data_IF_234891384551
#
_entry.id   IF_234891384551
#
_cell.length_a   1.000
_cell.length_b   1.000
_cell.length_c   1.000
_cell.angle_alpha   90.00
_cell.angle_beta   90.00
_cell.angle_gamma   90.00
#
_symmetry.space_group_name_H-M   'P 1'
#
loop_
_entity.id
_entity.type
_entity.pdbx_description
1 polymer ?
#
# COMPACT_ATOMS: atom_id res chain seq x y z
N UNK A 1 -9.16 14.67 34.15
CA UNK A 1 -9.05 14.16 32.63
C UNK A 1 -8.37 15.76 31.84
N UNK A 2 -7.92 15.76 31.22
CA UNK A 2 -8.02 17.16 30.55
C UNK A 2 -8.65 17.13 29.21
N UNK A 3 -8.93 18.37 29.13
CA UNK A 3 -10.02 18.71 27.72
C UNK A 3 -9.74 18.19 26.52
N UNK A 4 -8.42 18.34 26.26
CA UNK A 4 -7.48 17.93 25.58
C UNK A 4 -8.11 16.30 24.57
N UNK A 5 -8.63 15.83 25.45
CA UNK A 5 -8.86 14.13 25.11
C UNK A 5 -10.20 14.15 24.32
N UNK A 6 -11.17 14.82 24.62
CA UNK A 6 -12.12 14.80 24.54
C UNK A 6 -12.46 15.60 22.59
N UNK A 7 -11.74 16.30 22.31
CA UNK A 7 -11.66 16.82 21.17
C UNK A 7 -11.36 15.90 20.05
N UNK A 8 -10.07 15.60 20.33
CA UNK A 8 -9.45 14.27 19.20
C UNK A 8 -10.54 12.91 19.19
N UNK A 9 -11.34 12.27 19.91
CA UNK A 9 -12.60 11.31 19.73
C UNK A 9 -13.82 11.98 18.63
N UNK A 10 -13.75 13.57 19.08
CA UNK A 10 -15.12 13.92 18.15
C UNK A 10 -14.62 14.15 16.64
N UNK A 11 -13.32 14.17 17.06
CA UNK A 11 -12.84 14.07 15.38
C UNK A 11 -12.64 12.81 14.35
N UNK A 12 -12.46 11.75 15.05
CA UNK A 12 -12.10 10.71 14.78
C UNK A 12 -13.92 9.75 14.45
N UNK A 13 -15.07 10.45 14.72
CA UNK A 13 -16.28 9.68 14.81
C UNK A 13 -16.72 10.71 12.87
N UNK A 14 -16.20 11.85 12.83
CA UNK A 14 -16.76 12.73 12.15
C UNK A 14 -16.51 12.08 10.13
N UNK A 15 -14.78 11.09 10.44
CA UNK A 15 -14.26 10.39 9.59
C UNK A 15 -15.15 9.66 8.94
N UNK A 16 -15.83 8.98 9.82
CA UNK A 16 -15.98 7.48 9.47
C UNK A 16 -17.66 7.67 8.62
N UNK A 17 -18.29 8.61 8.88
CA UNK A 17 -19.74 8.83 8.53
C UNK A 17 -19.65 9.24 7.02
N UNK A 18 -18.36 9.94 6.63
CA UNK A 18 -18.37 10.29 5.13
C UNK A 18 -17.93 9.13 4.02
N UNK A 19 -17.36 7.99 4.95
CA UNK A 19 -17.24 7.18 3.78
C UNK A 19 -18.23 6.03 3.43
N UNK A 20 -19.40 6.02 4.80
CA UNK A 20 -20.55 4.99 4.18
C UNK A 20 -21.63 5.45 3.05
N UNK A 21 -21.78 7.60 2.72
CA UNK A 21 -22.24 7.72 2.47
C UNK A 21 -22.26 7.59 0.65
N UNK A 22 -21.25 7.64 0.55
CA UNK A 22 -20.57 7.37 -1.13
C UNK A 22 -20.99 6.57 -1.75
N UNK A 23 -20.84 5.15 -1.27
CA UNK A 23 -21.10 3.82 -1.70
C UNK A 23 -22.34 3.26 -2.03
N UNK A 24 -23.63 4.16 -1.61
CA UNK A 24 -24.70 3.79 -1.92
C UNK A 24 -25.30 4.37 -2.74
N UNK A 25 -24.75 5.10 -3.05
CA UNK A 25 -25.36 6.26 -4.47
C UNK A 25 -25.31 5.49 -5.38
N UNK A 26 -24.57 4.50 -6.19
CA UNK A 26 -24.05 3.74 -7.43
C UNK A 26 -24.54 2.75 -7.86
N UNK A 27 -26.14 2.23 -6.78
CA UNK A 27 -26.89 0.99 -7.27
C UNK A 27 -27.89 1.45 -7.72
N UNK A 28 -28.30 2.95 -7.54
CA UNK A 28 -29.70 3.16 -7.72
C UNK A 28 -29.95 3.69 -8.87
N UNK A 29 -29.72 3.35 -10.19
CA UNK A 29 -30.32 3.82 -11.79
C UNK A 29 -30.36 3.13 -12.36
N UNK A 30 -31.13 1.69 -12.37
CA UNK A 30 -31.36 1.08 -13.26
C UNK A 30 -32.82 0.29 -12.51
N UNK A 31 -33.43 0.80 -12.25
CA UNK A 31 -35.18 0.54 -11.90
C UNK A 31 -36.14 1.58 -11.84
N UNK A 32 -36.68 2.23 -12.70
CA UNK A 32 -37.79 3.08 -13.33
C UNK A 32 -38.07 2.81 -14.78
N UNK A 33 -38.35 1.94 -15.21
CA UNK A 33 -39.14 1.55 -16.55
C UNK A 33 -39.98 0.19 -17.06
N UNK A 34 -40.70 -0.23 -15.81
CA UNK A 34 -41.69 -1.21 -16.36
C UNK A 34 -43.50 -0.48 -16.22
N UNK A 35 -44.22 -0.40 -16.91
CA UNK A 35 -45.57 -0.20 -16.79
C UNK A 35 -46.44 -1.12 -15.92
N UNK A 36 -47.64 -0.48 -15.31
CA UNK A 36 -48.40 -1.81 -14.27
C UNK A 36 -49.18 -1.93 -16.00
N UNK A 37 -49.68 -3.53 -15.75
CA UNK A 37 -50.57 -4.00 -16.21
C UNK A 37 -51.30 -4.30 -15.62
N UNK A 38 -53.02 -4.32 -15.41
CA UNK A 38 -54.09 -4.78 -14.29
C UNK A 38 -54.16 -6.11 -14.08
N UNK A 39 -54.48 -6.71 -12.83
CA UNK A 39 -54.18 -7.87 -12.49
C UNK A 39 -55.67 -8.69 -12.97
N UNK A 40 -55.86 -9.98 -14.07
CA UNK A 40 -56.81 -10.57 -13.98
C UNK A 40 -57.17 -11.47 -12.66
N UNK A 41 -58.62 -11.39 -11.95
CA UNK A 41 -58.62 -12.02 -10.74
C UNK A 41 -59.35 -13.66 -11.33
N UNK A 42 -59.21 -14.70 -11.10
CA UNK A 42 -59.32 -15.79 -10.44
C UNK A 42 -58.50 -16.91 -10.30
N UNK A 43 -59.00 -18.28 -10.36
CA UNK A 43 -59.47 -18.65 -8.74
C UNK A 43 -58.71 -19.41 -7.99
N UNK A 44 -58.35 -19.96 -6.88
CA UNK A 44 -58.01 -20.88 -5.86
C UNK A 44 -57.88 -22.41 -6.20
N UNK A 45 -56.56 -22.70 -6.39
CA UNK A 45 -56.63 -23.79 -6.74
C UNK A 45 -55.46 -24.41 -5.92
N UNK A 46 -55.87 -25.16 -5.00
CA UNK A 46 -54.71 -25.42 -4.32
C UNK A 46 -53.98 -27.01 -4.68
N UNK A 47 -52.78 -26.62 -5.01
CA UNK A 47 -52.14 -28.30 -5.52
C UNK A 47 -51.80 -29.34 -4.78
N UNK A 48 -51.63 -30.50 -5.00
CA UNK A 48 -51.96 -31.50 -4.03
C UNK A 48 -50.57 -31.32 -3.30
N UNK A 49 -50.72 -31.65 -1.86
CA UNK A 49 -49.31 -32.01 -1.03
C UNK A 49 -48.58 -32.90 -1.32
N UNK A 50 -47.51 -33.33 -1.92
CA UNK A 50 -46.49 -34.61 -2.28
C UNK A 50 -45.89 -34.68 -0.48
N UNK A 51 -46.27 -36.12 -0.36
CA UNK A 51 -45.67 -36.45 1.02
C UNK A 51 -44.28 -35.87 1.12
N UNK A 52 -43.98 -34.84 1.66
CA UNK A 52 -42.25 -34.32 2.07
C UNK A 52 -41.72 -35.28 3.10
N UNK A 53 -40.44 -35.77 2.14
CA UNK A 53 -39.42 -36.50 2.54
C UNK A 53 -39.15 -35.92 4.06
N UNK A 54 -38.98 -37.17 4.85
CA UNK A 54 -38.61 -36.42 5.99
C UNK A 54 -37.41 -36.32 6.25
N UNK A 55 -37.55 -34.46 6.63
CA UNK A 55 -36.53 -33.75 6.89
C UNK A 55 -35.50 -34.45 8.00
N UNK A 56 -33.89 -34.78 7.50
CA UNK A 56 -33.10 -36.07 8.20
C UNK A 56 -32.88 -34.95 9.48
N UNK A 57 -33.48 -35.50 10.88
CA UNK A 57 -32.98 -34.48 11.88
C UNK A 57 -32.09 -34.90 12.87
N UNK A 58 -31.17 -33.65 13.32
CA UNK A 58 -30.50 -34.08 14.19
C UNK A 58 -30.24 -35.33 15.13
N UNK A 59 -29.34 -36.00 14.96
CA UNK A 59 -28.85 -37.35 15.62
C UNK A 59 -29.66 -37.25 17.27
N UNK A 60 -30.16 -38.38 17.74
CA UNK A 60 -31.57 -38.31 18.88
C UNK A 60 -30.42 -38.41 19.90
N UNK A 61 -28.58 -39.03 19.85
CA UNK A 61 -27.92 -38.25 20.72
C UNK A 61 -28.04 -36.84 20.91
N UNK A 62 -27.30 -36.33 19.94
CA UNK A 62 -27.07 -34.61 19.82
C UNK A 62 -28.35 -34.05 20.29
N UNK A 63 -29.68 -34.09 19.81
CA UNK A 63 -30.68 -33.51 20.36
C UNK A 63 -30.72 -33.78 22.17
N UNK A 64 -30.55 -34.77 22.52
CA UNK A 64 -30.99 -35.39 24.09
C UNK A 64 -30.16 -34.37 24.46
N UNK A 65 -28.55 -34.48 24.19
CA UNK A 65 -27.72 -33.63 25.05
C UNK A 65 -28.07 -32.46 24.60
N UNK A 66 -28.43 -31.58 23.37
CA UNK A 66 -28.97 -29.99 23.80
C UNK A 66 -29.95 -29.48 24.38
N UNK A 67 -30.83 -30.72 24.54
CA UNK A 67 -31.86 -30.40 25.10
C UNK A 67 -31.83 -30.40 26.47
N UNK A 68 -31.07 -31.29 27.20
CA UNK A 68 -30.57 -31.48 28.71
C UNK A 68 -29.71 -30.24 29.02
N UNK A 69 -28.89 -29.35 28.36
CA UNK A 69 -28.07 -28.44 28.36
C UNK A 69 -26.53 -28.97 28.51
N UNK A 70 -26.40 -30.46 28.60
CA UNK A 70 -25.24 -31.00 28.70
C UNK A 70 -24.05 -31.54 27.74
N UNK A 71 -24.33 -30.92 26.71
CA UNK A 71 -23.58 -30.56 25.22
C UNK A 71 -21.97 -30.51 25.53
N UNK A 72 -22.03 -29.02 26.58
CA UNK A 72 -20.67 -28.56 27.15
C UNK A 72 -19.67 -29.84 27.92
N UNK A 73 -20.37 -31.07 28.32
CA UNK A 73 -20.15 -32.06 29.23
C UNK A 73 -19.49 -33.32 28.42
N UNK A 74 -19.48 -33.77 27.25
CA UNK A 74 -19.55 -34.16 26.35
C UNK A 74 -17.80 -33.84 25.71
N UNK A 75 -17.00 -34.75 25.87
CA UNK A 75 -15.16 -34.78 25.53
C UNK A 75 -15.27 -34.06 23.62
N UNK A 76 -14.42 -33.51 23.44
CA UNK A 76 -14.85 -32.81 22.12
C UNK A 76 -14.50 -33.41 21.11
N UNK A 77 -13.23 -34.58 21.29
CA UNK A 77 -13.41 -36.03 20.14
C UNK A 77 -14.24 -36.46 19.95
N UNK A 78 -15.15 -37.16 21.43
CA UNK A 78 -16.54 -38.12 21.18
C UNK A 78 -17.37 -36.86 20.23
N UNK A 79 -17.75 -36.06 20.46
CA UNK A 79 -18.72 -35.24 19.66
C UNK A 79 -18.24 -34.44 18.27
N UNK A 80 -16.63 -34.69 18.26
CA UNK A 80 -16.52 -35.03 16.67
C UNK A 80 -16.52 -36.29 16.00
N UNK A 81 -16.51 -37.26 16.64
CA UNK A 81 -16.88 -38.65 15.98
C UNK A 81 -18.01 -38.61 15.46
N UNK A 82 -19.33 -37.98 16.45
CA UNK A 82 -20.48 -38.04 16.01
C UNK A 82 -20.90 -37.15 14.88
N UNK A 83 -19.91 -36.17 15.08
CA UNK A 83 -20.57 -34.80 14.16
C UNK A 83 -19.63 -35.19 12.63
N UNK A 84 -18.71 -35.65 12.53
CA UNK A 84 -17.96 -36.40 11.41
C UNK A 84 -18.83 -37.83 10.54
N UNK A 85 -19.80 -38.44 11.10
CA UNK A 85 -20.60 -39.88 11.11
C UNK A 85 -21.57 -38.44 10.01
N UNK A 86 -22.14 -37.71 11.11
CA UNK A 86 -23.68 -37.09 10.68
C UNK A 86 -23.22 -36.27 9.01
N UNK A 87 -21.91 -35.82 9.53
CA UNK A 87 -21.52 -34.75 7.61
C UNK A 87 -21.65 -35.75 6.53
N UNK A 88 -20.85 -37.08 6.50
CA UNK A 88 -21.45 -37.47 5.50
C UNK A 88 -22.60 -37.86 4.75
N UNK A 89 -23.34 -37.51 5.44
CA UNK A 89 -25.02 -38.05 5.08
C UNK A 89 -25.80 -36.63 4.99
N UNK A 90 -25.50 -35.91 5.78
CA UNK A 90 -26.59 -34.50 5.79
C UNK A 90 -25.31 -33.17 6.35
N UNK A 91 -24.29 -32.76 5.65
CA UNK A 91 -23.37 -31.86 5.71
C UNK A 91 -23.72 -30.69 6.29
N UNK A 92 -25.24 -29.81 5.64
CA UNK A 92 -25.67 -28.50 5.52
C UNK A 92 -26.11 -28.26 7.37
N UNK A 93 -26.71 -29.36 7.77
CA UNK A 93 -27.27 -29.67 9.06
C UNK A 93 -26.63 -30.15 9.92
N UNK A 94 -25.22 -30.47 9.70
CA UNK A 94 -24.09 -31.06 10.60
C UNK A 94 -23.73 -29.59 11.00
N UNK A 95 -23.20 -29.02 9.81
CA UNK A 95 -22.68 -27.83 10.08
C UNK A 95 -23.32 -26.36 10.61
N UNK A 96 -25.02 -26.74 10.25
CA UNK A 96 -25.95 -25.79 10.73
C UNK A 96 -25.94 -25.76 12.38
N UNK A 97 -26.12 -27.41 12.61
CA UNK A 97 -25.44 -27.28 14.61
C UNK A 97 -24.57 -27.05 14.80
N UNK A 98 -23.38 -26.81 14.37
CA UNK A 98 -22.26 -26.53 14.87
C UNK A 98 -22.18 -24.85 14.82
N UNK A 99 -22.73 -24.16 14.22
CA UNK A 99 -23.01 -23.43 14.38
C UNK A 99 -23.55 -22.19 15.39
N UNK A 100 -25.13 -22.90 15.25
CA UNK A 100 -26.19 -21.90 15.86
C UNK A 100 -26.41 -23.22 16.74
N UNK A 101 -26.55 -24.33 17.25
CA UNK A 101 -26.97 -25.35 18.21
C UNK A 101 -25.55 -25.55 19.56
N UNK A 102 -24.37 -24.93 18.95
CA UNK A 102 -23.24 -25.16 19.80
C UNK A 102 -22.75 -23.76 20.77
N UNK A 103 -22.44 -23.63 21.56
CA UNK A 103 -21.70 -22.71 22.32
C UNK A 103 -20.65 -22.02 21.17
N UNK A 104 -20.41 -20.99 21.39
CA UNK A 104 -19.33 -20.10 20.33
C UNK A 104 -17.75 -20.69 20.57
N UNK A 105 -17.47 -21.30 22.12
CA UNK A 105 -16.20 -21.63 22.58
C UNK A 105 -16.18 -23.11 21.67
N UNK A 106 -16.99 -23.91 21.91
CA UNK A 106 -16.77 -25.47 21.72
C UNK A 106 -17.30 -25.46 19.63
N UNK A 107 -17.75 -24.52 19.31
CA UNK A 107 -17.94 -24.81 18.01
C UNK A 107 -16.60 -24.20 17.36
N UNK A 108 -15.85 -23.12 17.95
CA UNK A 108 -14.38 -23.04 17.54
C UNK A 108 -13.47 -23.65 18.00
N UNK A 109 -13.59 -24.83 19.04
CA UNK A 109 -12.94 -26.35 19.43
C UNK A 109 -13.13 -27.21 18.49
N UNK A 110 -14.88 -27.66 17.91
CA UNK A 110 -15.05 -28.67 17.01
C UNK A 110 -14.28 -28.51 15.75
N UNK A 111 -14.09 -27.28 15.03
CA UNK A 111 -14.12 -26.66 13.52
C UNK A 111 -12.68 -27.65 12.84
N UNK A 112 -12.10 -27.36 13.69
CA UNK A 112 -10.41 -28.15 13.24
C UNK A 112 -10.65 -29.49 13.14
N UNK A 113 -11.46 -29.72 14.51
CA UNK A 113 -11.40 -32.02 14.11
C UNK A 113 -12.53 -32.28 12.87
N UNK A 114 -13.07 -31.22 12.72
CA UNK A 114 -14.32 -31.36 11.38
C UNK A 114 -13.38 -31.13 10.47
N UNK A 115 -12.56 -30.28 9.69
CA UNK A 115 -11.58 -30.21 8.42
C UNK A 115 -11.21 -31.31 7.74
N UNK A 116 -10.58 -32.57 8.27
CA UNK A 116 -10.46 -33.80 7.38
C UNK A 116 -11.99 -34.37 6.82
N UNK A 117 -13.23 -34.13 7.63
CA UNK A 117 -14.37 -34.86 7.07
C UNK A 117 -14.90 -34.06 6.11
N UNK A 118 -14.26 -32.42 6.35
CA UNK A 118 -15.36 -31.62 5.58
C UNK A 118 -14.71 -31.71 3.96
N UNK A 119 -13.09 -31.61 4.27
CA UNK A 119 -12.46 -32.02 3.26
C UNK A 119 -12.94 -33.03 1.50
N UNK A 120 -13.35 -34.10 2.54
CA UNK A 120 -13.89 -35.18 1.76
C UNK A 120 -15.08 -34.66 0.81
N UNK A 121 -15.96 -33.85 1.42
CA UNK A 121 -17.30 -33.36 0.83
C UNK A 121 -17.08 -32.96 -0.62
N UNK A 122 -17.76 -32.76 -1.68
CA UNK A 122 -18.13 -32.45 -2.86
C UNK A 122 -17.83 -30.50 -2.27
N UNK A 123 -17.19 -29.90 -3.37
CA UNK A 123 -16.75 -28.10 -3.48
C UNK A 123 -18.03 -27.49 -3.12
N UNK A 124 -19.22 -27.96 -3.70
CA UNK A 124 -20.17 -27.39 -3.67
C UNK A 124 -21.26 -27.73 -1.95
N UNK A 125 -21.25 -29.20 -1.49
CA UNK A 125 -21.38 -29.30 -0.24
C UNK A 125 -20.40 -28.60 0.67
N UNK A 126 -19.50 -28.10 0.57
CA UNK A 126 -18.52 -27.33 1.49
C UNK A 126 -18.97 -26.28 1.55
N UNK A 127 -19.02 -25.27 0.29
CA UNK A 127 -19.69 -23.95 0.30
C UNK A 127 -20.89 -24.10 0.69
N UNK A 128 -21.56 -24.20 0.44
CA UNK A 128 -23.23 -24.65 0.83
C UNK A 128 -23.67 -25.04 2.80
N UNK A 129 -22.80 -25.96 3.21
CA UNK A 129 -22.54 -25.98 4.73
C UNK A 129 -21.83 -25.19 5.32
N UNK A 130 -20.67 -24.35 4.94
CA UNK A 130 -20.13 -23.01 5.20
C UNK A 130 -20.92 -21.90 5.02
N UNK A 131 -22.05 -21.99 4.53
CA UNK A 131 -22.97 -20.50 4.17
C UNK A 131 -23.91 -20.19 5.41
N UNK A 132 -23.83 -21.25 6.16
CA UNK A 132 -24.80 -21.10 7.34
C UNK A 132 -23.74 -20.33 9.04
N UNK A 133 -22.25 -19.84 8.57
CA UNK A 133 -21.51 -19.55 9.71
C UNK A 133 -21.70 -18.01 10.57
N UNK A 134 -21.99 -18.12 11.37
CA UNK A 134 -22.91 -17.65 12.62
C UNK A 134 -21.70 -16.12 12.70
N UNK A 135 -20.11 -16.57 12.77
CA UNK A 135 -18.89 -15.32 12.86
C UNK A 135 -17.96 -15.54 11.77
N UNK A 136 -17.39 -14.61 11.80
CA UNK A 136 -16.11 -14.47 10.79
C UNK A 136 -15.15 -15.11 11.44
N UNK A 137 -14.56 -15.26 12.67
CA UNK A 137 -14.04 -16.06 13.10
C UNK A 137 -13.97 -17.65 12.84
N UNK A 138 -15.31 -17.90 13.03
CA UNK A 138 -15.49 -19.70 12.55
C UNK A 138 -15.45 -19.55 10.83
N UNK A 139 -15.99 -18.43 10.14
CA UNK A 139 -15.62 -18.71 8.84
C UNK A 139 -14.01 -18.67 8.57
N UNK A 140 -13.37 -17.96 9.20
CA UNK A 140 -12.09 -17.99 8.74
C UNK A 140 -11.72 -19.21 9.07
N UNK A 141 -11.62 -19.96 10.55
CA UNK A 141 -11.32 -21.02 10.88
C UNK A 141 -11.56 -22.31 10.40
N UNK A 142 -13.03 -22.47 9.50
CA UNK A 142 -13.32 -23.58 9.08
C UNK A 142 -12.95 -23.22 7.61
N UNK A 143 -13.17 -22.31 6.50
CA UNK A 143 -12.10 -22.44 5.42
C UNK A 143 -10.68 -23.25 5.65
N UNK A 144 -9.79 -22.05 6.65
CA UNK A 144 -8.61 -22.37 6.76
C UNK A 144 -8.32 -24.24 7.07
N UNK A 145 -9.13 -24.86 8.37
CA UNK A 145 -9.11 -26.29 8.17
C UNK A 145 -9.33 -27.14 7.16
N UNK A 146 -10.22 -26.73 6.16
CA UNK A 146 -10.88 -27.24 5.18
C UNK A 146 -9.34 -27.37 4.05
N UNK A 147 -9.21 -26.07 3.93
CA UNK A 147 -8.11 -25.44 2.97
C UNK A 147 -6.76 -26.68 3.03
N UNK A 148 -6.43 -26.56 4.46
CA UNK A 148 -5.32 -27.20 4.89
C UNK A 148 -5.79 -28.73 4.64
N UNK A 149 -6.35 -29.37 4.86
CA UNK A 149 -6.78 -30.91 4.81
C UNK A 149 -7.16 -31.02 3.22
N UNK A 150 -7.49 -30.17 2.34
CA UNK A 150 -7.03 -30.24 0.65
C UNK A 150 -6.11 -30.04 0.02
N UNK A 151 -5.25 -29.02 0.58
CA UNK A 151 -3.95 -28.61 0.40
C UNK A 151 -2.97 -30.18 0.88
N UNK A 152 -2.83 -30.70 1.84
CA UNK A 152 -2.66 -32.13 1.68
C UNK A 152 -2.72 -32.78 1.16
N UNK A 153 -3.57 -32.69 0.42
CA UNK A 153 -3.95 -33.96 -0.74
C UNK A 153 -4.15 -33.51 -2.26
N UNK A 154 -4.41 -32.38 -2.57
CA UNK A 154 -4.00 -31.49 -3.95
C UNK A 154 -4.18 -29.96 -3.57
N UNK A 155 -2.52 -29.59 -4.13
CA UNK A 155 -3.11 -28.19 -4.51
C UNK A 155 -3.76 -27.82 -5.39
N UNK A 156 -4.14 -28.26 -6.61
CA UNK A 156 -5.56 -27.90 -7.51
C UNK A 156 -6.61 -27.90 -6.75
N UNK A 157 -6.56 -28.92 -5.54
CA UNK A 157 -8.16 -29.04 -5.20
C UNK A 157 -8.55 -27.90 -4.44
N UNK A 158 -7.31 -27.32 -3.28
CA UNK A 158 -7.27 -26.37 -2.37
C UNK A 158 -7.64 -25.07 -3.10
N UNK A 159 -7.11 -24.79 -4.49
CA UNK A 159 -7.18 -23.46 -5.26
C UNK A 159 -8.68 -23.52 -5.53
N UNK A 160 -9.13 -24.89 -6.40
CA UNK A 160 -10.58 -24.77 -6.57
C UNK A 160 -11.85 -24.24 -5.48
N UNK A 161 -11.28 -24.89 -3.77
CA UNK A 161 -11.74 -24.73 -3.24
C UNK A 161 -11.98 -23.13 -2.39
N UNK A 162 -10.84 -23.10 -2.76
CA UNK A 162 -10.38 -21.30 -2.24
C UNK A 162 -11.24 -20.36 -3.45
N UNK A 163 -11.25 -20.27 -4.41
CA UNK A 163 -11.90 -19.67 -5.69
C UNK A 163 -13.59 -19.56 -4.93
N UNK A 164 -13.96 -20.59 -4.35
CA UNK A 164 -15.63 -20.70 -3.86
C UNK A 164 -15.53 -20.10 -2.84
N UNK A 165 -15.04 -19.55 -1.58
CA UNK A 165 -14.95 -18.65 -0.35
C UNK A 165 -15.84 -17.75 -0.59
N UNK A 166 -15.97 -16.92 0.46
CA UNK A 166 -16.70 -16.09 0.31
C UNK A 166 -15.55 -15.05 0.87
N UNK A 167 -15.44 -13.59 -0.02
CA UNK A 167 -14.52 -12.65 0.42
C UNK A 167 -13.89 -12.57 1.72
N UNK A 168 -14.49 -12.25 2.73
CA UNK A 168 -14.54 -12.01 4.08
C UNK A 168 -13.34 -13.39 4.95
N UNK A 169 -13.52 -14.45 4.05
CA UNK A 169 -12.58 -15.71 4.39
C UNK A 169 -11.07 -15.76 4.39
N UNK A 170 -11.23 -14.53 3.61
CA UNK A 170 -9.68 -14.88 3.49
C UNK A 170 -8.70 -15.68 2.51
N UNK A 171 -9.32 -16.82 2.11
CA UNK A 171 -9.09 -17.96 1.66
C UNK A 171 -7.66 -18.11 0.58
N UNK A 172 -7.69 -17.43 0.32
CA UNK A 172 -6.42 -17.33 -0.95
C UNK A 172 -5.08 -17.07 0.05
N UNK A 173 -4.94 -15.79 0.61
CA UNK A 173 -4.01 -15.67 1.73
C UNK A 173 -3.86 -16.69 2.99
N UNK A 174 -5.14 -17.23 3.44
CA UNK A 174 -5.08 -18.48 4.20
C UNK A 174 -4.07 -19.90 3.32
N UNK A 175 -4.14 -19.78 2.45
CA UNK A 175 -3.65 -20.82 1.50
C UNK A 175 -2.13 -21.29 1.48
N UNK A 176 -1.81 -19.64 0.68
CA UNK A 176 -0.71 -19.55 0.71
C UNK A 176 0.23 -19.55 2.27
N UNK A 177 -0.62 -19.03 3.41
CA UNK A 177 0.11 -19.22 5.15
C UNK A 177 0.25 -20.58 4.86
N UNK A 178 -0.50 -21.54 4.35
CA UNK A 178 -0.62 -22.91 5.21
C UNK A 178 0.48 -23.51 4.13
N UNK A 179 0.09 -23.32 3.09
CA UNK A 179 1.91 -24.11 1.87
C UNK A 179 2.79 -23.39 2.60
N UNK A 180 2.74 -22.22 2.95
CA UNK A 180 4.09 -21.56 3.42
C UNK A 180 4.64 -22.68 4.75
N UNK A 181 3.39 -22.57 5.73
CA UNK A 181 3.89 -23.50 7.14
C UNK A 181 4.03 -24.94 6.61
N UNK A 182 3.47 -26.01 5.83
CA UNK A 182 3.65 -27.27 5.85
C UNK A 182 4.55 -27.79 4.79
N UNK A 183 4.72 -26.71 3.55
CA UNK A 183 5.37 -26.95 3.07
C UNK A 183 7.29 -26.63 2.61
N UNK A 184 6.94 -25.27 3.42
CA UNK A 184 7.92 -24.46 2.96
C UNK A 184 8.05 -24.08 1.37
N UNK A 185 9.13 -23.61 1.12
CA UNK A 185 9.33 -22.84 -0.35
C UNK A 185 8.74 -23.85 -1.17
N UNK A 186 9.16 -25.28 -1.18
CA UNK A 186 8.33 -26.28 -1.94
C UNK A 186 6.50 -26.71 -1.77
N UNK A 187 6.13 -25.80 -0.86
CA UNK A 187 4.83 -26.27 -0.64
C UNK A 187 4.21 -24.70 -1.72
N UNK A 188 4.93 -23.52 -1.27
CA UNK A 188 4.51 -22.63 -2.14
C UNK A 188 4.46 -22.37 -3.76
N UNK A 189 5.82 -22.84 -4.26
CA UNK A 189 5.85 -23.76 -5.98
C UNK A 189 5.08 -24.70 -6.01
N UNK A 190 4.40 -25.48 -5.26
CA UNK A 190 3.34 -26.49 -5.34
C UNK A 190 1.98 -25.79 -6.15
N UNK A 191 1.91 -24.54 -5.07
CA UNK A 191 0.40 -24.09 -5.40
C UNK A 191 0.70 -23.33 -6.45
N UNK A 192 1.82 -22.00 -6.78
CA UNK A 192 2.14 -21.48 -7.90
C UNK A 192 2.02 -22.77 -9.37
N UNK A 193 2.84 -23.55 -9.25
CA UNK A 193 2.67 -24.51 -10.17
C UNK A 193 1.38 -25.01 -10.56
N UNK A 194 0.32 -25.35 -9.83
CA UNK A 194 -1.34 -25.26 -9.20
C UNK A 194 -2.05 -24.26 -9.50
N UNK A 195 -1.60 -22.84 -10.44
CA UNK A 195 -2.04 -22.13 -10.88
C UNK A 195 -2.97 -21.17 -9.92
N UNK A 196 -2.44 -20.97 -8.61
CA UNK A 196 -2.76 -20.03 -7.92
C UNK A 196 -2.87 -18.83 -8.32
N UNK A 197 -3.51 -17.89 -7.92
CA UNK A 197 -3.58 -16.27 -8.18
C UNK A 197 -2.32 -15.12 -7.97
N UNK A 198 -1.89 -14.29 -8.73
CA UNK A 198 -0.87 -13.99 -7.98
C UNK A 198 -1.18 -12.91 -7.07
N UNK A 199 -2.37 -12.54 -7.04
CA UNK A 199 -2.88 -11.59 -5.80
C UNK A 199 -3.14 -12.41 -4.82
N UNK A 200 -2.97 -13.42 -4.27
CA UNK A 200 -3.22 -14.49 -2.99
C UNK A 200 -1.71 -14.14 -2.65
N UNK A 201 -0.44 -14.70 -3.34
CA UNK A 201 0.94 -14.27 -2.79
C UNK A 201 1.26 -13.13 -2.89
N UNK A 202 0.52 -12.22 -3.80
CA UNK A 202 1.04 -10.48 -3.47
C UNK A 202 -0.27 -9.78 -3.29
N UNK A 203 -1.13 -9.86 -2.20
CA UNK A 203 -1.92 -9.00 -2.01
C UNK A 203 -1.69 -7.48 -1.73
N UNK A 204 -2.50 -6.76 -3.13
CA UNK A 204 -2.39 -5.79 -3.51
C UNK A 204 -1.90 -4.48 -2.69
N UNK A 205 -1.69 -3.47 -3.39
CA UNK A 205 -0.66 -2.07 -2.00
C UNK A 205 -1.36 -1.59 -1.66
N UNK A 206 -2.36 -1.81 -1.44
CA UNK A 206 -3.80 -1.10 -0.18
C UNK A 206 -3.49 -1.59 1.45
N UNK A 207 -3.21 -2.85 1.10
CA UNK A 207 -3.63 -3.82 2.44
C UNK A 207 -1.47 -4.08 3.03
N UNK A 208 -0.58 -4.15 2.62
CA UNK A 208 0.77 -4.59 2.93
C UNK A 208 1.75 -3.40 2.06
N UNK A 209 2.26 -2.69 2.46
CA UNK A 209 3.77 -1.69 2.31
C UNK A 209 4.76 -3.06 2.16
N UNK A 210 4.61 -3.96 2.94
CA UNK A 210 5.56 -5.04 3.29
C UNK A 210 6.54 -6.01 2.32
N UNK A 211 5.45 -6.21 1.14
CA UNK A 211 5.79 -7.29 0.14
C UNK A 211 5.17 -9.18 0.93
N UNK A 212 5.05 -10.17 0.55
CA UNK A 212 4.79 -10.78 1.18
C UNK A 212 5.00 -11.80 2.22
N UNK A 213 4.26 -11.44 3.22
CA UNK A 213 4.27 -12.05 5.03
C UNK A 213 4.77 -13.28 4.43
N UNK A 214 4.27 -14.59 3.72
CA UNK A 214 4.85 -15.75 4.02
C UNK A 214 6.28 -16.12 3.63
N UNK A 215 7.12 -15.44 2.57
CA UNK A 215 8.29 -15.21 2.98
C UNK A 215 8.73 -14.95 3.84
N UNK A 216 8.57 -14.47 4.94
CA UNK A 216 9.89 -14.08 6.36
C UNK A 216 9.05 -15.21 7.45
N UNK A 217 8.52 -16.66 7.01
CA UNK A 217 7.86 -17.92 7.34
C UNK A 217 8.74 -18.67 7.30
N UNK A 218 9.48 -18.57 6.10
CA UNK A 218 9.73 -20.08 5.80
C UNK A 218 11.45 -19.45 5.35
N UNK A 219 12.32 -21.03 5.29
CA UNK A 219 13.81 -21.00 5.00
C UNK A 219 13.75 -21.48 3.30
N UNK A 220 14.58 -20.64 2.85
CA UNK A 220 14.36 -20.73 1.26
C UNK A 220 16.25 -21.46 0.97
N UNK A 221 15.95 -22.48 0.12
CA UNK A 221 17.37 -22.52 0.06
C UNK A 221 18.54 -21.94 -1.36
N UNK A 222 17.31 -21.44 -2.60
CA UNK A 222 18.58 -20.20 -3.35
C UNK A 222 17.32 -18.89 -3.56
N UNK A 223 17.19 -17.90 -3.00
CA UNK A 223 16.69 -16.68 -3.47
C UNK A 223 16.24 -16.34 -5.00
N UNK A 224 17.79 -16.83 -5.45
CA UNK A 224 17.50 -16.76 -7.11
C UNK A 224 16.38 -17.62 -7.65
N UNK A 225 16.50 -18.94 -7.44
CA UNK A 225 15.62 -19.98 -8.01
C UNK A 225 14.55 -19.42 -8.00
N UNK A 226 14.09 -19.16 -6.52
CA UNK A 226 12.76 -18.88 -6.54
C UNK A 226 12.21 -17.32 -7.21
N UNK A 227 13.03 -16.43 -6.92
CA UNK A 227 12.48 -15.48 -8.19
C UNK A 227 12.39 -15.40 -9.35
N UNK A 228 13.22 -16.33 -10.10
CA UNK A 228 13.44 -16.66 -11.48
C UNK A 228 12.47 -17.59 -11.97
N UNK A 229 11.39 -18.55 -10.83
CA UNK A 229 10.83 -19.67 -11.20
C UNK A 229 9.16 -18.66 -10.59
N UNK A 230 8.90 -17.46 -10.07
CA UNK A 230 8.17 -16.65 -9.94
C UNK A 230 7.60 -15.95 -11.33
N UNK A 231 9.03 -15.39 -11.65
CA UNK A 231 9.35 -14.63 -12.61
C UNK A 231 8.39 -15.28 -13.88
N UNK A 232 9.08 -16.51 -14.22
CA UNK A 232 8.63 -17.35 -15.85
C UNK A 232 7.23 -17.84 -15.29
N UNK A 233 6.58 -18.70 -13.90
CA UNK A 233 4.88 -18.44 -14.01
C UNK A 233 4.46 -17.50 -14.02
N UNK A 234 4.98 -16.14 -13.38
CA UNK A 234 3.75 -14.88 -13.29
C UNK A 234 4.00 -13.82 -14.76
N UNK A 235 5.05 -13.89 -15.66
CA UNK A 235 5.69 -13.53 -16.54
C UNK A 235 4.93 -12.25 -17.23
N UNK A 236 3.88 -12.61 -17.67
CA UNK A 236 2.65 -11.86 -17.98
C UNK A 236 1.69 -10.53 -17.11
N UNK A 237 2.49 -10.80 -16.04
CA UNK A 237 1.73 -10.16 -14.46
C UNK A 237 2.76 -9.53 -14.06
N UNK A 238 4.23 -10.23 -13.44
CA UNK A 238 5.12 -9.87 -13.22
C UNK A 238 5.81 -8.21 -13.71
N UNK A 239 6.38 -7.63 -12.41
CA UNK A 239 7.00 -6.48 -12.11
C UNK A 239 7.51 -6.21 -11.53
N UNK A 240 8.49 -5.21 -12.13
CA UNK A 240 9.77 -4.33 -11.32
C UNK A 240 9.58 -4.86 -9.92
N UNK A 241 8.61 -3.95 -9.74
CA UNK A 241 8.34 -3.68 -7.91
C UNK A 241 7.57 -5.05 -7.66
N UNK A 242 7.42 -5.70 -8.07
CA UNK A 242 7.16 -7.53 -7.21
C UNK A 242 8.69 -7.92 -7.09
N UNK A 243 9.64 -7.90 -8.36
CA UNK A 243 11.03 -8.03 -8.50
C UNK A 243 11.47 -7.93 -6.63
N UNK A 244 11.66 -6.47 -6.84
CA UNK A 244 11.72 -5.74 -5.58
C UNK A 244 11.17 -6.06 -4.38
N UNK A 245 9.50 -6.37 -4.10
CA UNK A 245 9.27 -6.97 -2.85
C UNK A 245 9.90 -8.35 -2.64
N UNK A 246 10.26 -9.20 -3.28
CA UNK A 246 10.49 -10.36 -3.23
C UNK A 246 12.01 -10.29 -2.76
N UNK A 247 12.77 -9.71 -3.42
CA UNK A 247 14.15 -9.32 -2.73
C UNK A 247 14.12 -9.00 -1.81
N UNK A 248 13.68 -7.44 -1.54
CA UNK A 248 13.85 -7.45 0.19
C UNK A 248 13.30 -8.51 1.28
N UNK A 249 12.44 -9.40 0.92
CA UNK A 249 11.88 -10.02 1.82
C UNK A 249 12.73 -11.26 2.04
N UNK A 250 12.89 -11.50 0.74
CA UNK A 250 14.39 -12.53 0.93
C UNK A 250 15.35 -13.03 1.99
N UNK A 251 16.22 -11.47 2.43
CA UNK A 251 16.94 -11.25 3.31
C UNK A 251 16.50 -11.38 4.84
N UNK A 252 17.30 -12.80 5.13
CA UNK A 252 17.53 -13.40 6.67
C UNK A 252 16.53 -14.80 6.28
N UNK A 253 16.04 -15.77 4.66
CA UNK A 253 14.95 -16.16 4.40
C UNK A 253 16.05 -17.32 3.32
N UNK A 254 16.98 -16.63 2.61
CA UNK A 254 17.73 -17.26 1.84
C UNK A 254 19.43 -16.77 1.86
N UNK A 255 19.77 -18.22 1.95
CA UNK A 255 21.52 -17.89 1.50
C UNK A 255 21.71 -16.41 0.98
N UNK A 256 21.83 -16.45 -0.39
CA UNK A 256 22.09 -15.79 -1.69
C UNK A 256 21.18 -14.68 -1.54
N UNK A 257 20.45 -14.50 -0.76
CA UNK A 257 19.68 -13.39 -0.44
C UNK A 257 20.81 -11.95 -1.03
N UNK A 258 21.51 -11.78 -0.43
CA UNK A 258 22.66 -10.38 -0.36
C UNK A 258 22.64 -10.05 -1.53
N UNK A 259 23.78 -11.11 -2.55
CA UNK A 259 23.49 -11.44 -4.02
C UNK A 259 22.24 -10.62 -4.89
N UNK A 260 21.15 -11.45 -4.68
CA UNK A 260 20.24 -11.30 -5.29
C UNK A 260 19.25 -9.72 -5.19
N UNK A 261 19.75 -9.54 -3.95
CA UNK A 261 19.54 -7.77 -3.28
C UNK A 261 20.48 -7.24 -4.34
N UNK A 262 21.52 -7.25 -4.58
CA UNK A 262 22.54 -6.68 -5.09
C UNK A 262 21.91 -6.22 -6.47
N UNK A 263 22.26 -7.37 -7.62
CA UNK A 263 21.50 -7.95 -8.24
C UNK A 263 20.20 -7.03 -9.06
N UNK A 264 19.53 -7.58 -8.16
CA UNK A 264 17.98 -6.94 -8.18
C UNK A 264 18.24 -5.13 -8.31
N UNK A 265 19.20 -4.59 -7.21
CA UNK A 265 19.08 -2.84 -7.13
C UNK A 265 19.65 -2.22 -8.16
N UNK A 266 20.98 -2.89 -8.98
CA UNK A 266 21.73 -2.29 -10.09
C UNK A 266 20.91 -2.84 -11.42
N UNK A 267 20.36 -4.03 -11.61
CA UNK A 267 19.14 -4.36 -12.78
C UNK A 267 17.77 -3.55 -13.28
N UNK A 268 17.17 -3.33 -11.60
CA UNK A 268 15.91 -3.16 -11.74
C UNK A 268 15.52 -1.85 -11.02
N UNK A 269 15.95 -1.52 -9.64
CA UNK A 269 15.83 -0.49 -8.89
C UNK A 269 16.45 0.63 -9.39
N UNK A 270 17.40 0.86 -10.56
CA UNK A 270 18.33 2.15 -11.10
C UNK A 270 17.61 2.64 -12.43
N UNK A 271 16.61 1.55 -12.90
CA UNK A 271 16.31 1.63 -14.45
C UNK A 271 14.65 2.29 -13.67
N UNK A 272 13.92 2.16 -12.72
CA UNK A 272 12.74 2.60 -12.15
C UNK A 272 13.12 3.98 -12.25
N UNK A 273 11.15 4.83 -12.28
CA UNK A 273 11.13 6.49 -11.91
C UNK A 273 11.72 6.89 -10.83
N UNK A 274 11.93 7.88 -10.32
CA UNK A 274 12.27 8.06 -9.06
C UNK A 274 11.68 7.96 -7.74
N UNK A 275 10.54 8.14 -8.21
CA UNK A 275 9.14 8.24 -6.99
C UNK A 275 8.45 6.90 -6.78
N UNK A 276 9.11 5.58 -7.89
CA UNK A 276 8.97 4.25 -7.86
C UNK A 276 9.94 3.73 -6.15
N UNK A 277 11.63 3.74 -6.92
CA UNK A 277 12.18 3.82 -6.42
C UNK A 277 12.56 4.75 -4.89
N UNK A 278 12.19 5.44 -4.54
CA UNK A 278 11.93 6.31 -3.44
C UNK A 278 10.65 5.16 -2.35
N UNK A 279 9.50 4.94 -3.01
CA UNK A 279 8.48 4.12 -2.11
C UNK A 279 8.84 3.01 -1.81
N UNK A 280 9.82 2.02 -2.61
CA UNK A 280 10.55 1.14 -2.37
C UNK A 280 11.73 1.33 -1.04
N UNK A 281 12.93 2.37 -1.50
CA UNK A 281 13.35 2.13 -0.40
C UNK A 281 13.33 2.79 1.13
N UNK A 282 12.21 4.18 0.89
CA UNK A 282 11.68 4.07 2.41
C UNK A 282 10.71 2.94 2.54
N UNK A 283 10.21 1.96 2.13
CA UNK A 283 9.69 0.85 2.58
C UNK A 283 10.35 -0.09 3.22
N UNK A 284 12.06 0.01 2.46
CA UNK A 284 12.89 -0.85 3.28
C UNK A 284 13.79 -0.16 4.34
N UNK A 285 14.04 1.02 5.10
CA UNK A 285 13.89 1.80 6.05
C UNK A 285 13.57 1.37 7.00
N UNK A 286 12.04 1.11 6.60
CA UNK A 286 10.87 0.62 8.06
C UNK A 286 11.12 -0.78 8.23
N UNK A 287 10.72 -1.77 7.23
CA UNK A 287 11.10 -2.98 7.12
C UNK A 287 11.93 -3.91 7.87
N UNK A 288 13.33 -3.65 7.49
CA UNK A 288 14.66 -4.68 7.26
C UNK A 288 15.78 -2.97 6.98
N UNK A 289 16.26 -2.83 8.38
CA UNK A 289 17.43 -2.01 8.23
C UNK A 289 18.74 -2.14 7.59
N UNK A 290 18.80 -4.04 7.76
CA UNK A 290 20.20 -4.73 7.39
C UNK A 290 20.01 -4.82 5.46
N UNK A 291 18.98 -5.32 5.17
CA UNK A 291 18.66 -5.16 3.62
C UNK A 291 19.24 -3.43 2.89
N UNK A 292 18.51 -2.59 3.62
CA UNK A 292 18.69 -1.10 3.32
C UNK A 292 20.46 -0.94 3.03
N UNK A 293 21.06 -1.59 4.15
CA UNK A 293 22.34 -0.94 3.83
C UNK A 293 22.95 -2.03 2.59
N UNK A 294 22.74 -3.06 2.42
CA UNK A 294 22.96 -3.74 0.99
C UNK A 294 23.15 -2.88 -0.36
N UNK A 295 21.45 -1.94 -0.48
CA UNK A 295 21.00 -1.65 -1.00
C UNK A 295 21.59 -0.50 -1.50
N UNK A 296 21.99 0.66 -0.16
CA UNK A 296 22.30 1.65 -0.06
C UNK A 296 24.19 1.57 -0.96
N UNK A 297 25.00 0.47 0.13
CA UNK A 297 26.40 0.06 -0.45
C UNK A 297 26.37 -0.11 -2.05
N UNK A 298 24.89 -0.47 -2.54
CA UNK A 298 25.23 -0.85 -4.01
C UNK A 298 24.94 0.31 -5.00
N UNK A 299 24.12 1.04 -4.42
CA UNK A 299 23.78 3.09 -5.10
C UNK A 299 25.06 3.64 -5.69
N UNK A 300 25.31 3.97 -6.67
CA UNK A 300 26.27 5.02 -6.88
C UNK A 300 26.57 5.90 -5.85
N UNK A 301 27.48 6.48 -5.60
CA UNK A 301 27.53 7.39 -4.21
C UNK A 301 26.80 8.72 -5.07
N UNK A 302 26.41 9.42 -5.79
CA UNK A 302 25.84 10.71 -6.16
C UNK A 302 24.57 10.01 -5.88
N UNK A 303 23.41 8.79 -6.03
CA UNK A 303 22.66 8.36 -6.43
C UNK A 303 22.43 8.28 -4.86
N UNK A 304 23.17 7.62 -4.10
CA UNK A 304 23.40 7.39 -2.85
C UNK A 304 23.31 8.71 -1.74
N UNK A 305 23.94 9.55 -1.64
CA UNK A 305 23.86 10.93 -1.48
C UNK A 305 22.26 11.85 -1.66
N UNK A 306 22.16 11.89 -3.00
CA UNK A 306 20.81 12.68 -3.20
C UNK A 306 19.45 12.11 -2.41
N UNK A 307 19.62 10.43 -2.31
CA UNK A 307 18.55 9.44 -1.59
C UNK A 307 18.82 9.29 -0.48
N UNK A 308 19.66 9.40 0.32
CA UNK A 308 19.84 9.83 1.53
C UNK A 308 19.44 10.79 2.24
N UNK A 309 19.93 12.12 1.67
CA UNK A 309 19.64 13.09 1.94
C UNK A 309 17.93 13.68 1.83
N UNK A 310 17.56 12.76 1.07
CA UNK A 310 15.53 13.11 0.62
C UNK A 310 15.04 11.94 1.96
N UNK A 311 15.52 11.00 2.08
CA UNK A 311 15.07 10.12 3.15
C UNK A 311 15.38 10.48 4.42
N UNK A 312 16.40 11.15 4.75
CA UNK A 312 16.54 12.08 6.23
C UNK A 312 15.83 13.33 6.34
N UNK A 313 15.25 13.69 5.54
CA UNK A 313 13.95 14.89 5.54
C UNK A 313 12.32 14.12 5.55
N UNK A 314 12.00 13.48 4.54
CA UNK A 314 11.17 13.07 4.71
C UNK A 314 10.51 11.69 5.81
N UNK A 315 11.88 10.77 5.88
CA UNK A 315 11.48 10.00 6.76
C UNK A 315 11.46 9.86 8.27
N UNK A 316 11.81 10.86 8.63
CA UNK A 316 12.47 11.34 9.97
C UNK A 316 11.53 12.00 11.01
N UNK A 317 10.65 12.29 10.26
CA UNK A 317 9.42 13.06 11.13
C UNK A 317 8.04 12.21 11.64
N UNK A 318 7.99 11.26 10.63
CA UNK A 318 7.25 10.07 11.09
C UNK A 318 7.63 8.77 12.17
N UNK A 319 9.11 8.50 11.90
CA UNK A 319 10.15 7.40 11.89
C UNK A 319 10.21 7.17 14.18
N UNK A 320 9.88 5.91 14.42
CA UNK A 320 10.42 5.69 16.09
C UNK A 320 11.88 6.38 16.52
N UNK A 321 12.48 6.98 17.35
CA UNK A 321 13.83 6.94 17.87
C UNK A 321 14.68 6.02 17.71
N UNK A 322 14.19 4.66 17.44
CA UNK A 322 15.14 3.80 17.25
C UNK A 322 15.95 3.64 15.71
N UNK A 323 14.76 3.56 14.91
CA UNK A 323 14.64 3.99 13.61
C UNK A 323 15.33 5.04 12.92
N UNK A 324 15.30 6.02 13.83
CA UNK A 324 16.42 7.31 13.54
C UNK A 324 17.72 6.91 13.57
N UNK A 325 17.79 6.71 14.93
CA UNK A 325 19.26 6.42 15.52
C UNK A 325 19.65 5.06 14.18
N UNK A 326 19.15 4.12 14.12
CA UNK A 326 19.75 2.95 12.74
C UNK A 326 19.63 3.61 11.77
N UNK A 327 19.17 4.15 11.43
CA UNK A 327 19.60 5.13 9.99
C UNK A 327 20.47 6.32 9.78
N UNK A 328 20.65 6.78 11.37
CA UNK A 328 21.74 7.68 11.83
C UNK A 328 23.03 6.70 11.21
N UNK A 329 22.90 5.69 12.37
CA UNK A 329 24.00 5.33 12.10
C UNK A 329 24.81 4.49 11.33
N UNK A 330 24.38 4.34 10.33
CA UNK A 330 24.21 3.70 8.45
C UNK A 330 24.99 4.94 7.82
N UNK A 331 24.89 6.54 8.14
CA UNK A 331 25.36 7.39 7.63
C UNK A 331 27.28 7.98 7.77
N UNK A 332 27.25 8.06 6.73
CA UNK A 332 29.17 8.39 6.97
C UNK A 332 29.23 9.91 7.38
N UNK A 333 29.79 10.02 8.62
CA UNK A 333 30.29 11.77 9.18
C UNK A 333 30.69 12.44 8.24
N UNK A 334 29.40 13.32 8.02
CA UNK A 334 29.95 14.64 7.32
C UNK A 334 30.75 15.47 7.47
N UNK A 335 31.68 15.70 7.05
CA UNK A 335 32.46 17.23 6.96
C UNK A 335 31.74 18.59 7.29
N UNK A 336 31.92 19.33 8.45
CA UNK A 336 31.25 20.52 8.72
C UNK A 336 30.40 21.58 8.24
N UNK A 337 31.33 21.71 7.39
CA UNK A 337 30.89 23.32 5.62
C UNK A 337 29.23 22.38 5.04
N UNK A 338 29.80 21.54 4.61
CA UNK A 338 28.66 21.09 3.31
C UNK A 338 27.47 20.32 4.19
N UNK A 339 27.41 19.64 5.35
CA UNK A 339 26.34 19.45 6.22
C UNK A 339 25.43 20.57 7.01
N UNK A 340 25.79 22.10 6.88
CA UNK A 340 24.99 23.32 7.20
C UNK A 340 24.13 23.90 5.56
N UNK A 341 25.09 23.43 5.04
CA UNK A 341 24.45 24.19 3.32
C UNK A 341 23.46 23.52 2.81
N UNK A 342 23.82 21.78 3.13
CA UNK A 342 22.69 20.73 2.05
C UNK A 342 21.45 20.75 2.47
N UNK A 343 21.06 20.44 3.89
CA UNK A 343 19.49 20.53 4.22
C UNK A 343 18.99 22.03 3.71
N UNK A 344 19.66 23.06 3.27
CA UNK A 344 18.74 24.02 3.34
C UNK A 344 18.78 24.12 2.18
N UNK A 345 19.98 23.54 0.88
CA UNK A 345 19.61 23.32 -0.83
C UNK A 345 18.52 22.42 -0.83
N UNK A 346 18.09 21.31 -0.22
CA UNK A 346 17.61 20.10 -0.22
C UNK A 346 16.01 20.92 -0.39
N UNK A 347 15.88 21.68 1.06
CA UNK A 347 14.55 22.24 1.53
C UNK A 347 13.79 23.46 0.13
N UNK A 348 15.17 24.34 0.03
CA UNK A 348 15.02 25.14 -1.40
C UNK A 348 14.71 24.15 -2.61
N UNK A 349 15.39 22.91 -2.91
CA UNK A 349 14.53 22.22 -4.03
C UNK A 349 13.34 21.70 -3.79
N UNK A 350 13.13 21.31 -2.77
CA UNK A 350 11.78 20.62 -2.71
C UNK A 350 10.28 21.70 -2.53
N UNK A 351 10.57 22.79 -2.35
CA UNK A 351 9.86 23.81 -2.12
C UNK A 351 10.32 24.26 -3.47
N UNK A 352 10.82 24.20 -4.53
CA UNK A 352 10.67 25.01 -5.68
C UNK A 352 10.47 23.51 -6.81
N UNK A 353 10.03 22.69 -6.51
CA UNK A 353 9.43 20.95 -6.75
C UNK A 353 7.75 21.24 -6.90
N UNK A 354 7.81 20.93 -5.42
CA UNK A 354 6.22 21.46 -4.87
C UNK A 354 5.67 22.53 -4.66
N UNK A 355 6.08 23.83 -5.03
CA UNK A 355 5.19 25.18 -4.90
C UNK A 355 5.93 25.81 -5.81
N UNK A 356 6.22 25.44 -7.03
CA UNK A 356 6.81 26.47 -8.24
C UNK A 356 6.94 27.75 -8.40
N UNK A 357 5.72 28.70 -7.79
CA UNK A 357 4.93 29.96 -7.57
C UNK A 357 5.03 30.50 -6.16
N UNK A 358 5.41 29.46 -5.57
CA UNK A 358 5.01 30.07 -3.75
C UNK A 358 6.07 31.21 -3.24
N UNK A 359 7.20 31.44 -4.08
CA UNK A 359 8.32 31.91 -3.50
C UNK A 359 8.95 31.49 -2.30
N UNK A 360 8.64 30.50 -1.73
CA UNK A 360 9.29 29.68 -0.37
C UNK A 360 10.27 29.97 -0.68
N UNK A 361 10.76 28.86 -1.89
CA UNK A 361 12.13 28.32 -2.06
C UNK A 361 13.20 29.75 -2.17
N UNK A 362 12.65 30.87 -2.27
CA UNK A 362 13.29 32.17 -1.98
C UNK A 362 13.36 32.85 -0.84
N UNK A 363 12.34 32.54 -0.02
CA UNK A 363 12.38 32.79 1.39
C UNK A 363 13.54 31.82 2.30
N UNK A 364 13.33 30.73 1.55
CA UNK A 364 14.33 29.87 2.86
C UNK A 364 15.77 30.28 2.57
N UNK A 365 16.16 30.23 0.65
CA UNK A 365 17.19 31.17 0.72
C UNK A 365 17.99 32.51 0.95
N UNK A 366 16.73 33.22 1.62
CA UNK A 366 17.06 34.66 1.57
C UNK A 366 17.37 34.62 3.54
N UNK A 367 16.73 33.54 4.20
CA UNK A 367 17.03 33.38 5.25
C UNK A 367 18.22 32.63 5.60
N UNK A 368 19.06 32.28 4.85
CA UNK A 368 20.47 32.03 5.25
C UNK A 368 21.26 32.48 5.60
N UNK A 369 22.49 32.30 6.36
CA UNK A 369 23.40 33.54 6.67
C UNK A 369 24.11 34.64 5.68
N UNK A 370 24.32 35.38 6.04
CA UNK A 370 24.78 36.30 5.21
C UNK A 370 25.84 35.96 3.78
N UNK A 371 26.77 35.05 4.79
CA UNK A 371 27.68 34.45 3.50
C UNK A 371 27.59 33.05 2.72
N UNK A 372 26.71 32.38 2.93
CA UNK A 372 25.71 31.38 1.99
C UNK A 372 24.60 31.90 1.40
N UNK A 373 23.95 32.96 1.51
CA UNK A 373 22.66 33.58 1.22
C UNK A 373 23.00 33.87 -0.69
N UNK A 374 24.08 34.56 -1.31
CA UNK A 374 24.03 34.76 -2.83
C UNK A 374 24.19 33.17 -3.36
N UNK A 375 25.07 31.91 -2.71
CA UNK A 375 25.11 30.61 -3.19
C UNK A 375 23.21 29.94 -3.04
N UNK A 376 22.72 30.30 -2.27
CA UNK A 376 21.43 29.57 -2.00
C UNK A 376 20.36 30.51 -2.70
N UNK A 377 20.52 31.66 -3.20
CA UNK A 377 19.58 31.97 -4.38
C UNK A 377 19.56 31.94 -5.54
N UNK A 378 20.97 32.06 -6.31
CA UNK A 378 21.36 31.09 -7.33
C UNK A 378 21.02 29.61 -7.10
N UNK A 379 21.34 29.16 -6.17
CA UNK A 379 20.69 27.75 -5.96
C UNK A 379 18.89 27.71 -6.50
N UNK A 380 18.26 28.60 -5.98
CA UNK A 380 17.27 28.37 -5.80
C UNK A 380 15.89 28.63 -7.38
N UNK A 381 17.41 29.68 -8.19
CA UNK A 381 16.94 30.30 -9.50
C UNK A 381 17.76 29.56 -10.18
N UNK A 382 18.44 28.76 -10.32
CA UNK A 382 18.75 27.35 -11.27
C UNK A 382 17.49 26.56 -11.32
N UNK A 383 17.11 25.89 -9.95
CA UNK A 383 15.73 24.97 -9.57
C UNK A 383 14.61 25.26 -10.73
N UNK A 384 13.96 26.21 -10.31
CA UNK A 384 13.22 27.51 -11.18
C UNK A 384 12.91 26.86 -12.79
N UNK A 385 14.41 27.24 -13.20
CA UNK A 385 14.47 27.20 -14.74
C UNK A 385 14.68 26.05 -15.17
N UNK A 386 14.98 24.62 -14.21
CA UNK A 386 14.74 23.12 -14.74
C UNK A 386 13.72 22.60 -14.51
N UNK A 387 12.42 23.86 -13.44
CA UNK A 387 10.96 22.79 -13.82
C UNK A 387 10.12 23.61 -13.44
N UNK A 388 10.51 24.54 -14.60
CA UNK A 388 9.39 25.24 -15.46
C UNK A 388 9.92 26.75 -15.93
N UNK A 389 11.63 26.52 -16.46
CA UNK A 389 11.60 27.87 -17.54
C UNK A 389 11.67 29.04 -16.59
N UNK A 390 11.79 30.38 -17.21
CA UNK A 390 11.71 31.61 -17.08
C UNK A 390 10.70 32.23 -16.79
N UNK A 391 9.42 31.32 -17.14
CA UNK A 391 8.04 31.67 -16.72
C UNK A 391 8.02 31.38 -14.91
N UNK A 392 8.28 30.34 -14.58
CA UNK A 392 8.38 29.84 -13.03
C UNK A 392 9.55 30.62 -12.02
N UNK A 393 10.38 31.17 -12.93
CA UNK A 393 11.38 31.85 -12.26
C UNK A 393 10.56 33.24 -11.69
N UNK A 394 10.47 33.82 -13.04
CA UNK A 394 9.68 35.42 -12.78
C UNK A 394 8.08 34.91 -11.79
N UNK A 395 7.30 34.09 -11.91
CA UNK A 395 6.13 33.64 -11.26
C UNK A 395 6.82 33.28 -9.58
N UNK A 396 8.08 32.95 -9.28
CA UNK A 396 8.52 32.85 -7.68
C UNK A 396 8.66 33.75 -7.06
N UNK A 397 8.78 35.40 -8.09
CA UNK A 397 8.52 36.58 -6.90
C UNK A 397 7.48 36.93 -6.97
N UNK A 398 6.34 36.44 -7.06
CA UNK A 398 5.07 36.84 -7.07
C UNK A 398 4.60 36.23 -5.44
N UNK A 399 5.44 35.19 -4.76
CA UNK A 399 5.50 35.12 -3.34
C UNK A 399 6.43 35.68 -2.55
N UNK A 400 7.12 36.87 -3.04
CA UNK A 400 7.86 37.60 -2.61
C UNK A 400 7.04 38.97 -1.72
N UNK A 401 6.45 39.05 -0.74
CA UNK A 401 5.32 40.29 -0.60
C UNK A 401 6.22 41.83 -0.36
N UNK A 402 7.38 41.67 -0.42
CA UNK A 402 8.03 42.94 -0.30
C UNK A 402 9.31 43.07 -0.58
N UNK A 403 9.53 43.39 -2.36
CA UNK A 403 11.03 43.46 -2.56
C UNK A 403 11.97 44.13 -1.57
N UNK A 404 11.68 45.64 -1.03
CA UNK A 404 12.70 45.82 -0.03
C UNK A 404 13.16 44.68 0.75
N UNK A 405 12.19 43.76 1.60
CA UNK A 405 12.51 42.94 2.35
C UNK A 405 13.65 42.03 1.54
N UNK A 406 13.22 41.82 0.38
CA UNK A 406 14.20 40.69 -0.36
C UNK A 406 14.95 41.36 -1.52
N UNK A 407 15.96 42.32 -1.39
CA UNK A 407 16.69 42.73 -2.71
C UNK A 407 17.31 42.04 -3.02
N UNK A 408 18.09 41.09 -2.59
CA UNK A 408 19.10 40.44 -3.25
C UNK A 408 18.46 39.23 -4.05
N UNK A 409 17.53 38.68 -3.98
CA UNK A 409 16.38 37.39 -4.54
C UNK A 409 15.94 38.28 -5.83
N UNK A 410 15.63 39.50 -5.92
CA UNK A 410 15.25 40.15 -7.38
C UNK A 410 16.46 40.39 -7.81
N UNK A 411 17.83 40.70 -7.41
CA UNK A 411 19.07 40.72 -8.11
C UNK A 411 19.37 39.73 -8.39
N UNK A 412 19.30 38.28 -7.60
CA UNK A 412 19.89 37.33 -8.64
C UNK A 412 18.84 36.25 -9.65
N UNK A 413 17.22 36.98 -10.00
CA UNK A 413 16.93 36.55 -10.70
C UNK A 413 16.64 37.36 -12.06
N UNK A 414 17.11 38.74 -11.97
CA UNK A 414 17.84 39.59 -12.79
C UNK A 414 18.83 39.06 -13.71
N UNK A 415 19.43 39.28 -12.63
CA UNK A 415 20.80 38.32 -13.37
C UNK A 415 20.97 37.26 -13.79
N UNK A 416 20.35 36.03 -13.93
CA UNK A 416 20.23 34.93 -14.21
C UNK A 416 19.01 35.09 -15.57
N UNK A 417 17.76 35.69 -15.61
CA UNK A 417 17.31 36.16 -16.85
C UNK A 417 18.23 37.01 -17.67
N UNK A 418 19.01 38.28 -17.33
CA UNK A 418 20.04 38.96 -18.43
C UNK A 418 21.42 37.79 -19.10
N UNK A 419 21.49 36.85 -18.11
CA UNK A 419 22.35 35.67 -18.58
C UNK A 419 21.61 34.89 -19.43
N UNK A 420 20.40 34.39 -19.24
CA UNK A 420 19.86 33.50 -19.73
C UNK A 420 19.35 33.77 -21.13
N UNK A 421 19.01 35.26 -21.59
CA UNK A 421 18.15 35.93 -22.22
C UNK A 421 18.34 37.60 -22.64
N UNK A 422 19.66 37.53 -22.90
CA UNK A 422 20.33 38.72 -23.54
C UNK A 422 19.42 39.98 -24.21
N UNK A 423 18.40 39.17 -25.49
CA UNK A 423 18.01 39.57 -26.48
C UNK A 423 16.57 40.31 -25.96
N UNK A 424 15.84 39.53 -24.94
CA UNK A 424 14.61 39.98 -24.34
C UNK A 424 13.75 39.11 -23.95
N UNK A 425 12.51 38.39 -23.32
CA UNK A 425 12.07 38.27 -22.78
C UNK A 425 10.79 37.67 -23.86
N UNK A 426 10.54 36.22 -23.77
CA UNK A 426 9.46 35.72 -24.93
C UNK A 426 8.28 35.49 -24.66
N UNK A 427 6.87 35.52 -25.25
CA UNK A 427 6.05 36.05 -25.20
C UNK A 427 5.09 35.76 -23.85
N UNK A 428 5.64 34.15 -23.65
CA UNK A 428 5.03 33.29 -21.97
C UNK A 428 5.73 33.59 -20.93
N UNK A 429 7.06 34.96 -21.18
CA UNK A 429 7.50 35.05 -19.96
C UNK A 429 7.23 36.58 -19.67
N UNK A 430 6.51 37.25 -20.50
CA UNK A 430 6.17 38.78 -20.63
C UNK A 430 4.64 38.40 -19.95
N UNK A 431 3.90 37.46 -20.11
CA UNK A 431 2.40 36.89 -19.55
C UNK A 431 2.75 36.20 -17.97
N UNK A 432 4.27 35.78 -17.96
CA UNK A 432 4.39 35.99 -16.44
C UNK A 432 4.81 37.04 -15.43
N UNK A 433 5.88 38.08 -15.91
CA UNK A 433 5.77 39.41 -15.42
C UNK A 433 4.38 40.31 -15.18
N UNK A 434 3.11 40.09 -15.59
CA UNK A 434 2.02 40.02 -15.54
C UNK A 434 1.14 39.93 -14.62
N UNK A 435 1.79 38.49 -13.56
CA UNK A 435 1.66 38.16 -12.59
C UNK A 435 2.27 38.86 -11.31
N UNK A 436 2.88 39.74 -11.45
CA UNK A 436 3.76 40.63 -10.24
C UNK A 436 2.91 42.13 -10.35
N UNK A 437 3.14 42.54 -9.39
CA UNK A 437 2.41 43.90 -8.86
C UNK A 437 3.38 44.96 -9.62
N UNK A 438 2.81 45.99 -9.11
CA UNK A 438 3.34 47.18 -10.11
C UNK A 438 4.76 47.53 -9.23
N UNK A 439 4.98 47.23 -7.82
CA UNK A 439 6.12 47.47 -7.20
C UNK A 439 7.47 46.62 -7.41
N UNK A 440 6.68 45.25 -7.09
CA UNK A 440 7.58 44.02 -7.45
C UNK A 440 8.13 44.11 -9.19
N UNK A 441 7.48 44.36 -9.87
CA UNK A 441 7.74 44.88 -11.42
C UNK A 441 9.01 45.98 -11.47
N UNK A 442 8.77 46.93 -10.85
CA UNK A 442 9.54 47.95 -10.64
C UNK A 442 11.13 47.48 -10.37
N UNK A 443 10.89 47.11 -8.90
CA UNK A 443 12.23 46.47 -8.39
C UNK A 443 12.71 45.53 -9.07
N UNK A 444 12.12 44.64 -10.38
CA UNK A 444 12.99 43.46 -11.13
C UNK A 444 13.60 44.70 -12.31
N UNK A 445 12.71 45.53 -12.63
CA UNK A 445 13.37 46.22 -13.54
C UNK A 445 14.77 47.00 -13.33
N UNK A 446 14.49 47.80 -12.18
CA UNK A 446 15.65 48.57 -11.89
C UNK A 446 16.55 47.41 -11.40
N UNK A 447 16.25 46.30 -10.97
CA UNK A 447 18.00 45.37 -11.01
C UNK A 447 18.04 44.45 -12.14
N UNK A 448 16.98 44.47 -13.09
CA UNK A 448 17.81 44.40 -14.29
C UNK A 448 18.68 45.61 -14.73
N UNK A 449 18.36 46.28 -15.04
CA UNK A 449 18.80 48.05 -15.24
C UNK A 449 20.71 47.87 -14.63
N UNK A 450 20.67 47.36 -13.76
CA UNK A 450 21.78 47.56 -12.96
C UNK A 450 22.85 46.22 -13.64
N UNK A 451 21.86 45.55 -13.74
CA UNK A 451 22.82 44.26 -13.69
C UNK A 451 23.46 44.08 -16.00
N UNK A 452 22.46 45.14 -16.64
CA UNK A 452 22.26 44.64 -18.30
C UNK A 452 23.52 46.28 -18.45
N UNK A 453 23.28 47.04 -17.73
CA UNK A 453 23.91 48.61 -18.15
C UNK A 453 23.56 48.79 -19.05
N UNK A 454 21.86 48.57 -19.57
CA UNK A 454 21.64 48.53 -20.92
C UNK A 454 20.00 49.30 -20.88
N UNK A 455 19.73 50.40 -20.93
CA UNK A 455 17.95 50.46 -21.39
C UNK A 455 17.31 50.23 -22.70
N UNK A 456 18.41 49.05 -23.75
CA UNK A 456 18.09 48.72 -24.31
C UNK A 456 17.07 47.26 -24.07
N UNK A 457 17.49 46.38 -22.78
CA UNK A 457 17.00 45.17 -22.29
C UNK A 457 15.83 45.56 -22.03
N UNK A 458 15.47 47.09 -21.15
CA UNK A 458 14.31 46.99 -20.49
C UNK A 458 13.03 47.42 -21.65
N UNK A 459 13.36 47.85 -22.60
CA UNK A 459 12.32 48.49 -24.13
C UNK A 459 12.10 46.78 -24.31
N UNK A 460 12.82 45.83 -24.66
CA UNK A 460 12.04 44.66 -25.22
C UNK A 460 11.49 43.88 -24.59
N UNK A 461 11.43 44.79 -22.66
CA UNK A 461 10.37 43.68 -21.68
C UNK A 461 9.16 44.60 -21.61
N UNK A 462 8.81 45.88 -22.68
CA UNK A 462 7.21 46.43 -22.47
C UNK A 462 6.61 45.88 -23.88
#
# INVERSE_FOLDING_TARGET
>A
MPRSIQLAIICLAGLASGFLTRNLVINGAARDTIQSIPEPTAPSTTPPQVPGTPKPAIPAKLRQLVATGRIAELPTAELAADLRQWLTTNPNEAMAFVFHDLPAELSLSIIPELGDALAQLPDRAISSALASVRTGREMRLAWQSVLGARLNRSPESAIALARLAPPLSSAGGSLVDLAAVNGGAAGIMALVHAGADKSWLFPSRATSHFGPEWLTKIRIASGRELLAALKEHYADQWTDGDTLRVASKLHGTAPDAPEVLRSVVEGTLLRMKPSDSYGFIRSMALSSPDALKIVLDTLPEGFRRRKLALMATQSLSAATPEQRNAVAAILPPAESTTARRAPRQNDIELKAIMEPQSGAAYQIAASAPQEDRPAMLAHAAKWFLMTGGTPNLIKSLSGLADPAANPAAYTEVARTLVSQRPEGLAPQDLDALKTLTPEQTAALHAAVRTQSGSDAVIRNWK
#
